data_IF_635519694103
#
_entry.id   IF_635519694103
#
_cell.length_a   1.000
_cell.length_b   1.000
_cell.length_c   1.000
_cell.angle_alpha   90.00
_cell.angle_beta   90.00
_cell.angle_gamma   90.00
#
_symmetry.space_group_name_H-M   'P 1'
#
loop_
_entity.id
_entity.type
_entity.pdbx_description
1 polymer ?
#
# COMPACT_ATOMS: atom_id res chain seq x y z
N UNK A 1 -1.55 -17.44 -8.74
CA UNK A 1 -0.22 -17.14 -9.31
C UNK A 1 0.33 -16.02 -9.67
N UNK A 2 0.09 -14.77 -9.34
CA UNK A 2 0.10 -13.11 -9.16
C UNK A 2 1.39 -13.18 -10.25
N UNK A 3 0.93 -13.31 -11.66
CA UNK A 3 2.35 -12.67 -12.63
C UNK A 3 2.55 -11.28 -12.41
N UNK A 4 3.48 -10.85 -12.23
CA UNK A 4 3.47 -8.95 -12.33
C UNK A 4 3.70 -9.10 -13.54
N UNK A 5 2.76 -8.48 -14.38
CA UNK A 5 2.86 -8.32 -15.74
C UNK A 5 3.56 -7.05 -16.00
N UNK A 6 4.85 -7.57 -16.95
CA UNK A 6 5.74 -6.41 -17.63
C UNK A 6 5.24 -6.82 -18.48
N UNK A 7 3.90 -5.87 -18.90
CA UNK A 7 3.40 -5.25 -20.46
C UNK A 7 3.73 -3.61 -20.48
N UNK A 8 4.05 -3.18 -21.18
CA UNK A 8 4.86 -1.99 -21.95
C UNK A 8 3.49 -1.05 -22.16
N UNK A 9 2.44 -1.02 -21.09
CA UNK A 9 1.54 0.04 -20.57
C UNK A 9 1.66 0.35 -19.51
N UNK A 10 2.73 1.17 -18.70
CA UNK A 10 3.51 1.48 -17.82
C UNK A 10 2.35 2.45 -17.08
N UNK A 11 1.26 1.78 -16.35
CA UNK A 11 0.61 2.44 -15.72
C UNK A 11 1.10 3.15 -14.90
N UNK A 12 1.03 4.28 -14.54
CA UNK A 12 1.50 4.97 -13.02
C UNK A 12 1.42 4.31 -11.77
N UNK A 13 1.68 4.24 -10.95
CA UNK A 13 1.62 2.97 -9.55
C UNK A 13 -0.25 3.89 -8.82
N UNK A 14 -0.55 5.40 -9.35
CA UNK A 14 -1.61 5.52 -8.91
C UNK A 14 -2.57 5.24 -9.85
N UNK A 15 -2.26 5.09 -11.25
CA UNK A 15 -3.34 4.37 -12.08
C UNK A 15 -3.53 2.63 -11.50
N UNK A 16 -2.33 2.04 -11.15
CA UNK A 16 -3.05 1.22 -10.55
C UNK A 16 -3.49 0.72 -9.51
N UNK A 17 -3.24 1.29 -8.27
CA UNK A 17 -4.02 1.61 -7.55
C UNK A 17 -5.41 1.91 -7.76
N UNK A 18 -5.81 3.14 -8.24
CA UNK A 18 -7.27 3.09 -8.76
C UNK A 18 -7.96 1.96 -9.39
N UNK A 19 -7.28 0.99 -10.39
CA UNK A 19 -7.67 0.22 -10.56
C UNK A 19 -7.77 -1.09 -10.12
N UNK A 20 -7.64 -1.66 -8.99
CA UNK A 20 -7.61 -2.17 -7.72
C UNK A 20 -9.57 -1.99 -7.18
N UNK A 21 -10.01 -3.15 -6.86
CA UNK A 21 -11.28 -3.29 -6.49
C UNK A 21 -10.99 -2.80 -5.23
N UNK A 22 -12.15 -2.75 -4.13
CA UNK A 22 -12.32 -2.50 -2.42
C UNK A 22 -11.65 -3.25 -1.98
N UNK A 23 -11.66 -4.66 -2.17
CA UNK A 23 -11.20 -5.98 -1.65
C UNK A 23 -10.43 -5.91 -1.93
N UNK A 24 -9.45 -5.68 -3.18
CA UNK A 24 -8.52 -5.92 -3.53
C UNK A 24 -7.42 -5.09 -2.51
N UNK A 25 -7.84 -3.60 -3.02
CA UNK A 25 -7.12 -2.70 -2.09
C UNK A 25 -6.66 -2.77 -0.68
N UNK A 26 -7.46 -3.34 -0.10
CA UNK A 26 -7.79 -3.15 1.48
C UNK A 26 -7.14 -4.35 1.61
N UNK A 27 -7.15 -5.26 1.22
CA UNK A 27 -6.18 -6.62 1.24
C UNK A 27 -4.77 -6.33 1.27
N UNK A 28 -4.60 -5.48 -0.23
CA UNK A 28 -3.02 -4.99 -0.21
C UNK A 28 -2.81 -4.22 0.87
N UNK A 29 -3.61 -3.28 1.16
CA UNK A 29 -2.97 -2.46 2.87
C UNK A 29 -2.85 -3.16 3.42
N UNK A 30 -3.78 -4.09 3.96
CA UNK A 30 -3.46 -4.95 5.06
C UNK A 30 -1.81 -5.90 5.16
N UNK A 31 -2.07 -6.60 4.16
CA UNK A 31 -0.70 -6.91 3.48
C UNK A 31 0.67 -6.27 3.78
N UNK A 32 0.81 -5.31 3.40
CA UNK A 32 1.85 -3.92 3.14
C UNK A 32 1.91 -3.83 4.86
N UNK A 33 0.82 -3.87 6.00
CA UNK A 33 1.17 -3.84 7.48
C UNK A 33 2.11 -4.43 7.54
N UNK A 34 1.04 -5.88 7.70
CA UNK A 34 2.16 -7.52 8.19
C UNK A 34 2.88 -7.31 8.02
N UNK A 35 3.60 -7.06 6.93
CA UNK A 35 5.16 -7.13 6.41
C UNK A 35 5.85 -6.48 7.04
N UNK A 36 5.48 -5.43 7.30
CA UNK A 36 5.80 -4.34 8.08
C UNK A 36 6.32 -4.66 9.39
N UNK A 37 5.44 -5.06 9.90
CA UNK A 37 5.59 -5.52 11.20
C UNK A 37 6.17 -6.88 11.05
N UNK A 38 5.99 -7.61 10.25
CA UNK A 38 7.38 -8.84 10.53
C UNK A 38 8.67 -8.80 10.39
N UNK A 39 9.16 -7.32 9.39
CA UNK A 39 10.00 -6.75 9.36
C UNK A 39 10.80 -6.35 10.57
N UNK A 40 10.02 -5.39 10.85
CA UNK A 40 10.44 -4.79 12.14
C UNK A 40 10.37 -5.66 13.70
N UNK A 41 9.72 -6.85 13.56
CA UNK A 41 10.07 -8.19 14.56
C UNK A 41 10.92 -8.74 14.00
N UNK A 42 11.86 -8.95 13.08
CA UNK A 42 12.94 -9.85 12.65
C UNK A 42 14.07 -9.11 12.88
N UNK A 43 14.19 -7.64 13.24
CA UNK A 43 15.15 -7.03 13.54
C UNK A 43 15.30 -5.96 14.39
N UNK A 44 14.56 -5.88 15.68
CA UNK A 44 14.70 -4.96 16.78
C UNK A 44 15.49 -3.60 16.65
N UNK A 45 16.84 -3.97 15.76
CA UNK A 45 17.87 -2.82 15.33
C UNK A 45 17.31 -2.19 14.95
N UNK A 46 16.72 -2.06 13.60
CA UNK A 46 16.43 -1.60 12.30
C UNK A 46 14.92 -0.91 12.72
N UNK A 47 14.31 -1.25 13.69
CA UNK A 47 12.65 -0.91 14.69
C UNK A 47 12.72 0.50 15.07
N UNK A 48 14.41 1.25 15.62
CA UNK A 48 14.51 2.16 15.46
C UNK A 48 15.35 3.10 14.96
N UNK A 49 15.92 2.42 14.16
CA UNK A 49 16.43 3.62 12.89
C UNK A 49 15.79 3.70 11.48
N UNK A 50 14.68 2.81 11.43
CA UNK A 50 13.34 3.33 10.67
C UNK A 50 12.69 4.04 11.49
N UNK A 51 13.16 5.35 11.64
CA UNK A 51 11.90 6.57 12.27
C UNK A 51 10.51 6.23 11.74
N UNK A 52 9.86 5.54 12.52
CA UNK A 52 8.27 6.43 12.27
C UNK A 52 8.09 7.70 11.59
N UNK A 53 8.77 7.90 10.87
CA UNK A 53 8.54 9.43 10.57
C UNK A 53 8.12 9.38 9.16
N UNK A 54 6.84 10.26 9.54
CA UNK A 54 5.83 10.58 8.54
C UNK A 54 6.12 10.98 7.36
N UNK A 55 7.78 10.87 6.59
CA UNK A 55 8.19 11.75 5.93
C UNK A 55 9.35 9.99 4.63
N UNK A 56 8.94 8.80 5.45
CA UNK A 56 9.11 7.89 4.65
C UNK A 56 8.14 6.50 5.02
N UNK A 57 6.63 7.48 4.38
CA UNK A 57 5.49 6.24 4.44
C UNK A 57 6.33 6.17 2.49
N UNK A 58 6.31 4.79 2.31
CA UNK A 58 6.82 4.70 0.43
C UNK A 58 5.62 5.42 -0.32
N UNK A 59 5.87 5.85 -1.29
CA UNK A 59 4.93 6.46 -2.28
C UNK A 59 3.43 5.51 -2.19
N UNK A 60 3.46 4.00 -2.27
CA UNK A 60 2.51 3.03 -2.65
C UNK A 60 1.92 3.21 -0.78
N UNK A 61 2.10 3.55 0.08
CA UNK A 61 1.18 3.35 1.15
C UNK A 61 0.32 4.58 1.22
N UNK A 62 1.38 5.99 0.66
CA UNK A 62 0.46 7.07 0.81
C UNK A 62 -0.82 7.02 -0.37
N UNK A 63 -0.30 6.66 -1.78
CA UNK A 63 -1.42 6.53 -2.72
C UNK A 63 -2.65 5.38 -2.14
N UNK A 64 -2.12 4.76 -1.62
CA UNK A 64 -2.91 3.38 -1.01
C UNK A 64 -4.30 4.45 -0.08
N UNK A 65 -3.68 5.40 1.14
CA UNK A 65 -4.22 5.75 1.82
C UNK A 65 -5.11 6.97 0.93
N UNK A 66 -4.85 7.66 0.32
CA UNK A 66 -5.82 8.53 -0.35
C UNK A 66 -6.32 7.98 -1.19
N UNK A 67 -6.38 6.89 -1.83
CA UNK A 67 -7.55 6.36 -2.72
C UNK A 67 -8.52 6.15 -1.74
N UNK A 68 -8.14 4.93 -0.56
CA UNK A 68 -9.20 4.97 0.54
C UNK A 68 -9.96 6.13 0.85
N UNK A 69 -9.25 7.20 1.55
CA UNK A 69 -10.29 8.16 1.85
C UNK A 69 -10.87 9.04 1.09
N UNK A 70 -10.36 8.34 -0.33
CA UNK A 70 -11.64 9.36 -1.77
C UNK A 70 -12.59 8.18 -1.66
N UNK A 71 -12.45 6.60 -1.83
CA UNK A 71 -13.64 5.93 -2.35
C UNK A 71 -14.36 5.99 -0.38
N UNK A 72 -13.91 6.25 0.87
CA UNK A 72 -15.16 6.26 1.83
C UNK A 72 -15.16 7.58 1.99
N UNK A 73 -15.03 8.62 1.50
CA UNK A 73 -15.88 9.85 1.44
C UNK A 73 -16.41 9.88 0.47
N UNK A 74 -16.91 8.89 -0.53
CA UNK A 74 -17.61 8.75 -2.14
C UNK A 74 -18.92 7.97 -1.29
N UNK A 75 -18.80 7.29 -0.47
CA UNK A 75 -19.58 6.19 0.08
C UNK A 75 -19.56 4.84 -1.25
N UNK A 76 -18.45 5.09 -1.49
CA UNK A 76 -17.61 3.56 -2.68
C UNK A 76 -17.38 2.54 -2.39
N UNK A 77 -16.70 2.63 -1.09
CA UNK A 77 -16.13 1.69 -0.18
C UNK A 77 -17.32 0.42 0.41
N UNK A 78 -17.56 -0.59 -0.54
CA UNK A 78 -18.58 -1.31 0.36
C UNK A 78 -18.78 -2.69 0.51
#
# INVERSE_FOLDING_TARGET
MGQFAISEDAFSLEEQIKSLGDDELLDFWEETQHISRIMSAANPLMANDLPMDENIHPEYERLILQELQVRSSRGELR
#
